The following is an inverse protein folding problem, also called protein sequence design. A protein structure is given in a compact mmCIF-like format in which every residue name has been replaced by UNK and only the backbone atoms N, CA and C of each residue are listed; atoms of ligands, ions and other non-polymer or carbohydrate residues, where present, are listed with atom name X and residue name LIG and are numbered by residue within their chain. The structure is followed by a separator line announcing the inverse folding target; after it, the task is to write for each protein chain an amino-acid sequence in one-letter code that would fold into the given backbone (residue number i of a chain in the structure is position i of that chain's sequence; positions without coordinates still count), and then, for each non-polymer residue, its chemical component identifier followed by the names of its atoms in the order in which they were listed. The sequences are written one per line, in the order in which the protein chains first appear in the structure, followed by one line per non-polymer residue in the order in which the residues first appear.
data_IF_075620581977
#
_entry.id   IF_075620581977
#
_cell.length_a   1.000
_cell.length_b   1.000
_cell.length_c   1.000
_cell.angle_alpha   90.00
_cell.angle_beta   90.00
_cell.angle_gamma   90.00
#
_symmetry.space_group_name_H-M   'P 1'
#
loop_
_entity.id
_entity.type
_entity.pdbx_description
1 polymer ?
#
# COMPACT_ATOMS: atom_id res chain seq x y z
N UNK A 1 -3.30 3.76 12.10
CA UNK A 1 -3.82 3.81 10.95
C UNK A 1 -3.41 2.19 10.27
N UNK A 2 -4.65 1.43 9.52
CA UNK A 2 -4.27 0.72 8.17
C UNK A 2 -4.95 0.56 7.35
N UNK A 3 -4.94 0.17 6.24
CA UNK A 3 -5.74 -0.31 4.61
C UNK A 3 -4.73 -1.35 4.40
N UNK A 4 -5.61 -1.86 3.87
CA UNK A 4 -5.14 -3.86 2.98
C UNK A 4 -5.81 -3.09 1.69
N UNK A 5 -5.31 -3.79 0.89
CA UNK A 5 -5.67 -4.10 -0.98
C UNK A 5 -5.57 -5.52 -1.04
N UNK A 6 -6.42 -6.12 -2.56
CA UNK A 6 -5.88 -7.19 -2.79
C UNK A 6 -5.59 -6.70 -4.52
N UNK A 7 -4.63 -6.67 -4.95
CA UNK A 7 -4.27 -6.80 -6.25
C UNK A 7 -3.82 -8.30 -7.52
N UNK A 8 -4.70 -7.54 -8.16
CA UNK A 8 -4.36 -8.89 -9.08
C UNK A 8 -3.18 -8.61 -10.01
N UNK A 9 -2.41 -9.43 -10.20
CA UNK A 9 -1.22 -9.39 -11.11
C UNK A 9 -1.21 -10.78 -11.79
N UNK A 10 -0.38 -10.69 -13.09
CA UNK A 10 -0.36 -11.97 -13.61
C UNK A 10 0.01 -13.64 -13.24
N UNK A 11 0.65 -13.36 -11.91
CA UNK A 11 0.81 -14.64 -10.88
C UNK A 11 -0.26 -14.92 -10.16
N UNK A 12 -1.07 -14.06 -10.40
CA UNK A 12 -2.18 -14.10 -9.17
C UNK A 12 -2.68 -12.93 -8.52
N UNK A 13 -3.30 -13.00 -7.21
CA UNK A 13 -4.00 -11.78 -6.44
C UNK A 13 -3.25 -12.08 -4.82
N UNK A 14 -2.37 -11.05 -4.93
CA UNK A 14 -1.79 -10.06 -3.73
C UNK A 14 -2.06 -9.87 -2.98
N UNK A 15 -1.87 -9.53 -1.01
CA UNK A 15 -2.51 -8.99 -0.56
C UNK A 15 -1.64 -7.78 0.08
N UNK A 16 -1.98 -7.02 -0.65
CA UNK A 16 -1.27 -5.32 0.29
C UNK A 16 -1.84 -4.76 1.95
N UNK A 17 -1.00 -4.55 2.83
CA UNK A 17 -1.07 -4.02 3.92
C UNK A 17 -0.31 -3.03 4.00
N UNK A 18 -0.90 -1.69 4.63
CA UNK A 18 -0.04 -0.59 5.07
C UNK A 18 -0.36 -0.48 6.63
N UNK A 19 0.72 -0.55 7.13
CA UNK A 19 -0.08 0.31 8.52
C UNK A 19 1.12 1.41 8.56
N UNK A 20 0.58 2.39 9.54
CA UNK A 20 1.28 3.21 9.96
C UNK A 20 1.12 3.68 11.41
N UNK A 21 1.72 3.48 12.75
CA UNK A 21 1.67 3.98 13.69
C UNK A 21 1.80 4.75 14.17
N UNK A 22 1.18 5.09 15.55
CA UNK A 22 1.29 6.56 16.28
C UNK A 22 2.10 7.46 16.37
N UNK A 23 3.11 7.12 16.06
CA UNK A 23 4.44 7.93 16.12
C UNK A 23 5.10 8.05 14.30
N UNK A 24 3.86 7.63 13.77
CA UNK A 24 4.18 8.12 11.99
C UNK A 24 5.27 7.02 11.64
N UNK A 25 5.65 5.72 12.07
CA UNK A 25 6.48 4.67 11.38
C UNK A 25 5.41 4.19 9.99
N UNK A 26 5.90 3.76 9.12
CA UNK A 26 5.24 3.25 8.21
C UNK A 26 5.56 1.90 7.49
N UNK A 27 4.84 0.49 7.58
CA UNK A 27 5.20 -0.53 7.01
C UNK A 27 4.48 -0.75 5.73
N UNK A 28 4.89 -1.30 4.79
CA UNK A 28 4.36 -2.40 3.60
C UNK A 28 4.18 -3.31 4.37
N UNK A 29 3.35 -4.32 4.12
CA UNK A 29 2.99 -5.66 4.17
C UNK A 29 2.78 -6.83 3.08
N UNK A 30 3.48 -7.32 2.26
CA UNK A 30 2.75 -7.61 0.87
C UNK A 30 2.89 -9.32 1.06
N UNK A 31 2.21 -9.64 1.00
CA UNK A 31 1.26 -11.39 1.32
C UNK A 31 2.57 -11.91 2.32
N UNK A 32 2.48 -11.03 3.62
CA UNK A 32 2.86 -11.15 5.20
C UNK A 32 4.36 -11.09 5.13
N UNK A 33 5.10 -10.51 4.06
CA UNK A 33 6.45 -9.89 4.55
C UNK A 33 6.67 -8.59 4.41
N UNK A 34 7.35 -7.86 5.46
CA UNK A 34 6.82 -6.58 5.77
C UNK A 34 8.30 -6.11 5.57
N UNK A 35 7.87 -4.58 4.66
CA UNK A 35 8.78 -3.70 4.09
C UNK A 35 8.77 -2.50 5.27
N UNK A 36 9.67 -2.04 5.87
CA UNK A 36 9.88 -0.83 6.81
C UNK A 36 10.18 0.39 5.56
N UNK A 37 9.29 1.55 5.76
CA UNK A 37 9.57 2.44 5.02
C UNK A 37 10.41 3.34 5.69
N UNK A 38 10.32 3.31 7.46
CA UNK A 38 10.41 3.93 7.98
C UNK A 38 9.65 5.55 8.90
N UNK A 39 9.70 6.34 9.35
CA UNK A 39 9.07 7.46 9.86
C UNK A 39 8.34 8.31 8.59
N UNK A 40 7.39 8.41 8.27
CA UNK A 40 6.65 9.57 7.39
C UNK A 40 5.96 10.86 8.32
N UNK A 41 6.12 11.81 8.57
CA UNK A 41 5.29 12.99 8.72
C UNK A 41 4.16 12.55 8.20
N UNK A 42 3.06 13.60 9.09
CA UNK A 42 1.59 13.87 8.99
C UNK A 42 1.62 14.59 7.60
N UNK A 43 2.14 15.81 7.83
CA UNK A 43 2.29 16.96 7.02
C UNK A 43 2.33 16.37 5.80
N UNK A 44 3.79 15.13 5.40
CA UNK A 44 4.38 15.29 4.15
C UNK A 44 2.99 14.44 3.45
N UNK A 45 3.62 14.66 1.56
CA UNK A 45 2.84 13.50 0.86
C UNK A 45 4.65 12.45 0.43
N UNK A 46 4.35 11.23 0.51
CA UNK A 46 5.50 10.22 0.25
C UNK A 46 5.11 9.54 -1.04
N UNK A 47 5.59 9.15 -1.87
CA UNK A 47 5.28 8.25 -2.82
C UNK A 47 6.49 6.83 -2.69
N UNK A 48 6.21 5.88 -3.05
CA UNK A 48 7.20 4.98 -2.94
C UNK A 48 6.84 3.59 -3.27
N UNK A 49 7.85 3.63 -4.79
CA UNK A 49 7.75 2.51 -5.36
C UNK A 49 7.80 1.14 -5.03
N UNK A 50 7.26 0.05 -5.37
CA UNK A 50 7.13 -1.53 -4.87
C UNK A 50 6.44 -2.47 -5.83
N UNK A 51 7.32 -3.69 -5.82
CA UNK A 51 6.85 -4.34 -6.67
C UNK A 51 6.00 -5.70 -6.26
N UNK A 52 4.95 -5.97 -6.61
CA UNK A 52 3.93 -6.97 -6.14
C UNK A 52 3.83 -8.40 -7.63
N UNK A 53 4.42 -9.46 -7.14
CA UNK A 53 4.74 -10.46 -8.24
C UNK A 53 5.87 -9.81 -9.17
N UNK A 54 5.46 -10.03 -10.45
CA UNK A 54 5.93 -9.06 -11.58
C UNK A 54 6.23 -7.21 -11.91
N UNK A 55 4.62 -7.19 -11.15
CA UNK A 55 4.65 -5.75 -11.63
C UNK A 55 4.97 -4.63 -10.42
N UNK A 56 5.25 -3.50 -11.20
CA UNK A 56 5.25 -2.34 -10.63
C UNK A 56 4.27 -1.63 -9.90
N UNK A 57 4.22 -1.30 -8.40
CA UNK A 57 2.88 -0.42 -7.89
C UNK A 57 3.96 0.95 -7.12
N UNK A 58 2.84 2.26 -7.19
CA UNK A 58 3.36 2.91 -6.08
C UNK A 58 2.37 3.01 -5.31
N UNK A 59 3.08 3.22 -3.79
CA UNK A 59 2.26 2.98 -2.56
C UNK A 59 2.34 5.40 -2.47
N UNK A 60 1.60 5.70 -2.36
CA UNK A 60 1.50 7.06 -2.18
C UNK A 60 0.54 7.66 -0.97
N UNK A 61 1.35 7.74 -0.15
CA UNK A 61 1.21 8.65 1.28
C UNK A 61 0.73 9.78 1.27
N UNK A 62 -0.84 10.17 1.39
CA UNK A 62 -1.29 11.28 1.47
C UNK A 62 -0.78 12.03 2.96
N UNK A 63 -0.99 14.01 2.62
CA UNK A 63 -1.37 14.47 3.76
C UNK A 63 -2.27 14.01 4.81
N UNK A 64 -2.13 13.97 6.20
CA UNK A 64 -2.82 13.36 6.93
C UNK A 64 -2.92 12.00 7.11
N UNK A 65 -2.04 11.10 6.65
CA UNK A 65 -1.65 9.85 6.66
C UNK A 65 -2.61 8.97 6.16
N UNK A 66 -3.43 9.45 5.37
CA UNK A 66 -3.96 8.24 4.32
C UNK A 66 -2.45 7.56 3.24
N UNK A 67 -3.31 6.20 2.69
CA UNK A 67 -2.50 5.69 1.84
C UNK A 67 -3.12 5.42 0.44
N UNK A 68 -2.79 5.58 -0.59
CA UNK A 68 -3.57 4.69 -1.82
C UNK A 68 -2.51 4.57 -2.67
N UNK A 69 -3.02 3.43 -3.56
CA UNK A 69 -1.85 2.42 -4.37
C UNK A 69 -2.71 2.80 -5.55
N UNK A 70 -1.73 3.60 -6.85
CA UNK A 70 -1.82 3.55 -7.42
C UNK A 70 -0.76 2.36 -8.86
N UNK A 71 -1.83 1.67 -9.23
CA UNK A 71 -1.04 0.84 -10.24
C UNK A 71 -0.72 1.33 -11.45
N UNK A 72 0.53 1.46 -11.57
CA UNK A 72 0.27 1.61 -12.98
C UNK A 72 0.20 1.19 -14.15
N UNK A 73 0.48 -0.30 -14.08
CA UNK A 73 -0.35 -1.50 -15.12
C UNK A 73 -1.42 -2.23 -14.40
N UNK A 74 -1.74 -2.58 -13.26
CA UNK A 74 -3.22 -3.16 -12.61
C UNK A 74 -4.19 -2.49 -12.78
N UNK A 75 -5.55 -3.13 -13.39
CA UNK A 75 -6.63 -2.94 -12.75
C UNK A 75 -7.02 -3.48 -11.41
N UNK A 76 -6.94 -2.07 -10.57
CA UNK A 76 -7.34 -1.99 -9.19
C UNK A 76 -9.51 -2.75 -9.13
N UNK A 77 -9.65 -3.86 -8.81
CA UNK A 77 -11.15 -3.53 -8.10
C UNK A 77 -11.10 -3.03 -7.07
N UNK A 78 -11.86 -2.37 -6.43
CA UNK A 78 -11.97 -1.91 -5.05
C UNK A 78 -13.15 -3.01 -4.90
N UNK A 79 -12.95 -3.88 -4.13
CA UNK A 79 -14.16 -4.84 -3.60
C UNK A 79 -14.57 -4.14 -2.14
N UNK A 80 -15.81 -3.65 -2.49
CA UNK A 80 -16.63 -3.30 -1.56
C UNK A 80 -16.99 -4.24 -0.02
N UNK A 81 -16.50 -3.90 0.99
CA UNK A 81 -16.72 -4.50 2.29
C UNK A 81 -18.79 -4.01 2.29
N UNK A 82 -19.51 -5.43 1.66
CA UNK A 82 -20.53 -5.30 2.56
C UNK A 82 -20.12 -6.11 3.83
N UNK A 83 -20.91 -6.20 5.39
CA UNK A 83 -22.66 -5.41 5.44
C UNK A 83 -22.38 -4.40 6.52
#
# INVERSE_FOLDING_TARGET
MKRKWSIETGDGVHTVEYRRSPLGIVRVIIDGEVFVLGYVSRFSKRSEPFRVGEEQCVLTITRGGGAEIVAVDCRVERVKVGT
#
